data_IF_202231561276
#
_entry.id   IF_202231561276
#
_cell.length_a   1.000
_cell.length_b   1.000
_cell.length_c   1.000
_cell.angle_alpha   90.00
_cell.angle_beta   90.00
_cell.angle_gamma   90.00
#
_symmetry.space_group_name_H-M   'P 1'
#
loop_
_entity.id
_entity.type
_entity.pdbx_description
1 polymer ?
#
# COMPACT_ATOMS: atom_id res chain seq x y z
N UNK A 1 6.20 -4.92 2.78
CA UNK A 1 5.43 -4.40 3.87
C UNK A 1 5.71 -5.90 4.85
N UNK A 2 5.90 -7.44 4.34
CA UNK A 2 6.45 -8.59 5.31
C UNK A 2 7.06 -8.14 6.65
N UNK A 3 8.23 -7.06 7.02
CA UNK A 3 9.11 -6.36 7.86
C UNK A 3 8.24 -5.51 8.72
N UNK A 4 6.94 -4.77 8.22
CA UNK A 4 6.33 -3.65 9.17
C UNK A 4 5.37 -4.75 9.76
N UNK A 5 4.50 -5.27 8.76
CA UNK A 5 3.36 -6.28 9.61
C UNK A 5 3.91 -6.73 10.78
N UNK A 6 5.17 -7.59 10.39
CA UNK A 6 5.71 -8.74 11.05
C UNK A 6 6.13 -7.67 12.66
N UNK A 7 6.41 -6.34 12.81
CA UNK A 7 7.05 -5.63 13.89
C UNK A 7 5.66 -4.79 14.02
N UNK A 8 4.50 -4.56 13.39
CA UNK A 8 3.89 -3.95 14.16
C UNK A 8 2.82 -5.06 15.09
N UNK A 9 3.32 -5.28 16.44
CA UNK A 9 3.11 -6.44 17.53
C UNK A 9 1.91 -5.12 18.66
N UNK A 10 2.39 -4.30 18.82
CA UNK A 10 1.57 -2.99 19.81
C UNK A 10 0.26 -3.49 19.80
N UNK A 11 -0.41 -3.51 20.81
CA UNK A 11 -1.96 -3.60 20.41
C UNK A 11 -2.09 -2.77 19.82
N UNK A 12 -2.16 -1.50 20.60
CA UNK A 12 -2.84 0.09 19.82
C UNK A 12 -2.88 0.33 18.77
N UNK A 13 -1.77 -0.39 17.89
CA UNK A 13 -1.07 -0.55 16.33
C UNK A 13 -2.23 -1.75 15.94
N UNK A 14 -2.93 -2.71 16.25
CA UNK A 14 -3.84 -3.60 16.08
C UNK A 14 -5.29 -3.18 15.45
N UNK A 15 -5.80 -3.78 14.52
CA UNK A 15 -7.16 -3.20 14.04
C UNK A 15 -7.35 -5.11 14.97
N UNK A 16 -9.34 -5.43 14.66
CA UNK A 16 -9.69 -6.41 15.59
C UNK A 16 -9.51 -7.83 14.58
N UNK A 17 -8.96 -7.85 13.60
CA UNK A 17 -8.25 -9.06 12.98
C UNK A 17 -6.65 -9.41 13.05
N UNK A 18 -6.28 -8.35 14.01
CA UNK A 18 -5.00 -8.50 14.29
C UNK A 18 -3.11 -7.87 12.96
N UNK A 19 -4.09 -7.22 12.42
CA UNK A 19 -3.44 -6.43 11.28
C UNK A 19 -2.92 -5.23 11.53
N UNK A 20 -2.01 -4.55 10.94
CA UNK A 20 -1.62 -2.96 11.47
C UNK A 20 -3.35 -2.16 11.28
N UNK A 21 -3.04 -0.95 12.46
CA UNK A 21 -4.60 -0.04 11.66
C UNK A 21 -4.06 0.99 10.97
N UNK A 22 -3.37 0.95 10.45
CA UNK A 22 -2.61 1.67 9.44
C UNK A 22 -2.76 1.70 8.44
N UNK A 23 -2.79 2.23 7.57
CA UNK A 23 -2.43 1.98 6.10
C UNK A 23 -0.99 2.66 5.68
N UNK A 24 -0.40 1.79 4.49
CA UNK A 24 1.43 1.86 3.98
C UNK A 24 0.98 2.45 2.50
N UNK A 25 1.27 3.21 1.58
CA UNK A 25 1.52 3.19 0.22
C UNK A 25 3.05 3.56 0.02
N UNK A 26 3.62 2.57 -0.93
CA UNK A 26 4.55 2.32 -1.57
C UNK A 26 4.32 2.78 -3.32
N UNK A 27 5.11 3.69 -3.50
CA UNK A 27 5.77 4.45 -5.22
C UNK A 27 6.50 3.88 -5.46
N UNK A 28 6.86 2.95 -6.59
CA UNK A 28 7.81 2.39 -6.82
C UNK A 28 8.70 2.76 -8.33
N UNK A 29 9.28 3.21 -8.84
CA UNK A 29 10.04 3.34 -9.86
C UNK A 29 11.52 2.78 -9.89
N UNK A 30 11.59 2.00 -10.67
CA UNK A 30 12.88 1.72 -11.08
C UNK A 30 13.85 2.66 -12.51
N UNK A 31 15.22 2.45 -12.56
CA UNK A 31 16.27 3.26 -13.27
C UNK A 31 15.45 2.85 -15.38
N UNK A 32 14.41 1.80 -15.53
CA UNK A 32 14.09 1.72 -16.56
C UNK A 32 12.82 2.55 -16.98
N UNK A 33 12.45 3.05 -15.93
CA UNK A 33 11.18 3.56 -15.77
C UNK A 33 9.95 2.40 -15.85
N UNK A 34 9.91 1.81 -15.40
CA UNK A 34 9.04 0.24 -14.56
C UNK A 34 8.51 1.10 -13.33
N UNK A 35 7.31 1.18 -13.14
CA UNK A 35 6.69 1.34 -12.21
C UNK A 35 5.36 0.68 -11.36
N UNK A 36 5.39 0.73 -10.06
CA UNK A 36 4.13 -0.11 -9.60
C UNK A 36 3.74 0.87 -8.07
N UNK A 37 2.47 0.77 -7.72
CA UNK A 37 1.91 1.16 -6.75
C UNK A 37 1.49 0.26 -5.81
N UNK A 38 1.58 -0.75 -4.70
CA UNK A 38 1.37 -1.41 -3.65
C UNK A 38 0.41 -0.75 -2.40
N UNK A 39 0.29 -1.13 -1.77
CA UNK A 39 -0.77 -1.10 -0.38
C UNK A 39 -0.54 -2.00 0.45
N UNK A 40 -0.96 -1.55 2.05
CA UNK A 40 -0.80 -2.35 2.79
C UNK A 40 -2.30 -3.00 2.72
N UNK A 41 -3.38 -2.03 2.33
CA UNK A 41 -4.81 -2.41 2.24
C UNK A 41 -5.17 -1.85 0.79
N UNK A 42 -6.91 -2.13 0.61
CA UNK A 42 -7.28 -1.96 -0.53
C UNK A 42 -7.59 -0.76 -0.32
N UNK A 43 -7.72 -0.30 -1.52
CA UNK A 43 -8.63 1.09 -1.90
C UNK A 43 -7.85 2.05 -2.63
N UNK A 44 -6.30 2.58 -2.45
CA UNK A 44 -5.37 3.25 -2.97
C UNK A 44 -5.19 3.72 -4.03
N UNK A 45 -5.07 4.70 -4.88
CA UNK A 45 -4.51 4.80 -6.11
C UNK A 45 -3.23 5.42 -6.13
N UNK A 46 -2.84 5.32 -7.02
CA UNK A 46 -1.48 5.92 -7.50
C UNK A 46 -1.23 7.00 -8.99
N UNK A 47 -0.82 8.23 -8.50
CA UNK A 47 -0.37 8.85 -9.96
C UNK A 47 0.62 8.44 -10.16
N UNK A 48 0.71 8.71 -12.00
CA UNK A 48 1.92 8.53 -13.06
C UNK A 48 1.47 9.61 -13.80
N UNK A 49 3.20 10.40 -14.57
CA UNK A 49 2.48 10.91 -15.81
C UNK A 49 3.61 10.64 -16.35
N UNK A 50 3.89 10.24 -17.65
CA UNK A 50 5.08 9.78 -18.46
C UNK A 50 4.35 10.67 -20.07
N UNK A 51 5.09 9.39 -20.73
CA UNK A 51 5.09 10.07 -22.29
C UNK A 51 3.92 9.64 -22.67
N UNK A 52 2.58 9.09 -21.81
CA UNK A 52 0.99 9.32 -22.28
C UNK A 52 0.18 10.06 -21.28
N UNK A 53 1.15 10.96 -21.15
CA UNK A 53 0.47 12.00 -20.04
C UNK A 53 0.15 11.47 -18.27
N UNK A 54 -0.61 12.74 -17.62
CA UNK A 54 -1.26 12.14 -16.57
C UNK A 54 -2.03 10.93 -16.45
N UNK A 55 -1.78 9.83 -15.40
CA UNK A 55 -2.99 8.78 -15.59
C UNK A 55 -2.82 8.33 -13.38
N UNK A 56 -4.11 7.88 -13.47
CA UNK A 56 -4.25 7.22 -11.96
C UNK A 56 -4.67 6.00 -12.41
N UNK A 57 -3.75 5.03 -11.50
CA UNK A 57 -3.95 3.48 -11.59
C UNK A 57 -4.40 3.03 -10.25
N UNK A 58 -4.84 1.58 -9.93
CA UNK A 58 -4.78 1.24 -8.99
C UNK A 58 -3.88 0.42 -8.15
N UNK A 59 -3.63 0.49 -6.88
CA UNK A 59 -2.54 0.41 -6.44
C UNK A 59 -2.70 -1.37 -6.04
N UNK A 60 -1.85 -2.30 -6.30
CA UNK A 60 -1.53 -3.91 -5.33
C UNK A 60 -1.82 -3.91 -4.13
N UNK A 61 -2.78 -3.94 -3.47
CA UNK A 61 -2.98 -4.44 -2.08
C UNK A 61 -2.70 -6.11 -1.61
N UNK A 62 -1.98 -5.81 0.00
CA UNK A 62 -1.49 -6.83 0.43
C UNK A 62 -2.25 -7.50 1.52
N UNK A 63 -3.27 -6.93 1.60
CA UNK A 63 -4.46 -6.90 2.76
C UNK A 63 -5.48 -7.09 2.34
N UNK A 64 -6.43 -7.32 2.51
CA UNK A 64 -7.93 -7.29 2.57
C UNK A 64 -8.77 -6.73 3.40
N UNK A 65 -9.28 -5.33 2.97
CA UNK A 65 -10.02 -4.81 4.06
C UNK A 65 -9.54 -3.32 4.20
N UNK A 66 -9.84 -2.99 5.59
CA UNK A 66 -8.94 -2.10 5.90
C UNK A 66 -8.93 -1.74 7.34
N UNK A 67 -7.82 -0.61 7.55
CA UNK A 67 -7.31 -0.57 8.87
C UNK A 67 -7.99 -0.36 10.11
N UNK A 68 -9.46 0.02 10.00
CA UNK A 68 -10.42 0.18 10.78
C UNK A 68 -11.95 -1.15 11.23
N UNK A 69 -10.91 -2.03 10.85
CA UNK A 69 -12.30 -3.10 10.59
C UNK A 69 -11.53 -3.81 12.11
#
# INVERSE_FOLDING_TARGET
LKRIKANTIEKRLLNSRGNPNFGINFYILNAKGEYAGVTMYEGPSFAICNDRGPQTKKSDALLLGKPTD
#
